data_IF_323151007780
#
_entry.id   IF_323151007780
#
_cell.length_a   1.000
_cell.length_b   1.000
_cell.length_c   1.000
_cell.angle_alpha   90.00
_cell.angle_beta   90.00
_cell.angle_gamma   90.00
#
_symmetry.space_group_name_H-M   'P 1'
#
loop_
_entity.id
_entity.type
_entity.pdbx_description
1 polymer ?
#
# COMPACT_ATOMS: atom_id res chain seq x y z
N UNK A 1 37.85 -16.78 -3.39
CA UNK A 1 35.97 -16.68 -3.96
C UNK A 1 35.09 -16.36 -3.17
N UNK A 2 35.45 -16.27 -1.66
CA UNK A 2 34.54 -16.55 -0.28
C UNK A 2 34.10 -14.56 -0.37
N UNK A 3 34.60 -13.61 -0.75
CA UNK A 3 34.61 -12.15 -0.61
C UNK A 3 33.02 -11.85 -2.10
N UNK A 4 32.73 -12.46 -2.97
CA UNK A 4 31.91 -12.07 -3.98
C UNK A 4 31.08 -12.73 -3.56
N UNK A 5 31.12 -13.87 -3.15
CA UNK A 5 29.69 -14.24 -2.29
C UNK A 5 29.39 -13.88 -1.11
N UNK A 6 29.87 -13.45 -0.50
CA UNK A 6 29.22 -12.60 0.60
C UNK A 6 29.19 -11.37 0.31
N UNK A 7 29.29 -10.31 -0.66
CA UNK A 7 28.89 -9.31 -0.96
C UNK A 7 27.38 -9.82 -1.94
N UNK A 8 27.39 -10.81 -2.91
CA UNK A 8 26.40 -10.79 -3.37
C UNK A 8 25.08 -11.57 -2.68
N UNK A 9 25.74 -12.05 -1.09
CA UNK A 9 24.33 -12.23 -0.03
C UNK A 9 24.45 -11.14 0.79
N UNK A 10 25.21 -10.06 0.78
CA UNK A 10 24.80 -9.01 1.46
C UNK A 10 23.94 -7.83 0.20
N UNK A 11 23.71 -7.76 -0.52
CA UNK A 11 23.17 -7.13 -1.77
C UNK A 11 21.54 -7.86 -2.14
N UNK A 12 21.61 -9.45 -1.96
CA UNK A 12 20.28 -9.89 -1.69
C UNK A 12 19.41 -9.70 -0.47
N UNK A 13 20.14 -9.55 0.66
CA UNK A 13 19.84 -9.16 2.08
C UNK A 13 18.67 -8.05 2.01
N UNK A 14 19.72 -6.85 1.43
CA UNK A 14 19.50 -5.66 1.63
C UNK A 14 18.07 -5.16 0.53
N UNK A 15 18.01 -5.99 -0.65
CA UNK A 15 16.70 -5.59 -1.92
C UNK A 15 15.39 -6.70 -0.92
N UNK A 16 16.10 -7.60 -0.29
CA UNK A 16 14.74 -8.30 0.28
C UNK A 16 14.39 -7.63 1.66
N UNK A 17 15.33 -6.76 2.30
CA UNK A 17 15.26 -5.98 3.41
C UNK A 17 14.16 -4.56 2.90
N UNK A 18 14.61 -4.29 1.69
CA UNK A 18 13.70 -3.00 1.13
C UNK A 18 12.34 -3.29 0.85
N UNK A 19 12.17 -4.31 -0.33
CA UNK A 19 11.14 -4.91 -0.41
C UNK A 19 10.27 -5.32 0.59
N UNK A 20 10.59 -5.94 2.33
CA UNK A 20 9.65 -5.97 2.89
C UNK A 20 9.22 -4.71 4.25
N UNK A 21 10.55 -3.82 4.10
CA UNK A 21 9.98 -2.23 4.30
C UNK A 21 8.81 -1.80 3.47
N UNK A 22 8.89 -1.99 2.21
CA UNK A 22 8.00 -1.51 1.25
C UNK A 22 6.37 -2.17 1.73
N UNK A 23 5.95 -3.47 1.99
CA UNK A 23 5.22 -4.30 2.00
C UNK A 23 4.36 -3.94 2.91
N UNK A 24 5.40 -3.65 4.49
CA UNK A 24 4.79 -3.34 5.92
C UNK A 24 4.27 -2.15 6.03
N UNK A 25 4.73 -1.29 5.25
CA UNK A 25 4.28 0.29 4.92
C UNK A 25 2.93 0.06 4.72
N UNK A 26 2.42 -0.82 3.67
CA UNK A 26 1.31 -1.32 2.52
C UNK A 26 0.29 -2.06 3.61
N UNK A 27 0.89 -3.06 4.36
CA UNK A 27 0.23 -4.19 5.39
C UNK A 27 0.02 -3.12 6.94
N UNK A 28 -0.01 -1.98 6.95
CA UNK A 28 -0.40 -1.04 7.98
C UNK A 28 -1.65 -0.04 7.42
N UNK A 29 -1.67 0.09 6.50
CA UNK A 29 -3.04 0.27 5.68
C UNK A 29 -3.81 0.11 5.29
N UNK A 30 -3.90 -1.13 4.84
CA UNK A 30 -4.18 -2.70 4.35
C UNK A 30 -5.17 -3.11 5.63
N UNK A 31 -4.36 -3.42 6.75
CA UNK A 31 -5.28 -3.70 8.35
C UNK A 31 -6.01 -2.89 8.81
N UNK A 32 -5.64 -1.37 8.55
CA UNK A 32 -6.80 -0.72 9.08
C UNK A 32 -8.18 -0.47 8.17
N UNK A 33 -8.19 -1.08 7.04
CA UNK A 33 -8.90 -0.58 5.80
C UNK A 33 -9.86 -1.84 6.14
N UNK A 34 -9.30 -3.35 6.76
CA UNK A 34 -10.01 -4.43 7.10
C UNK A 34 -10.71 -4.41 8.39
N UNK A 35 -9.71 -3.67 9.29
CA UNK A 35 -10.42 -4.09 10.75
C UNK A 35 -12.10 -2.23 10.76
N UNK A 36 -12.13 -1.62 9.62
CA UNK A 36 -12.91 -0.89 9.36
C UNK A 36 -14.21 -1.08 8.44
N UNK A 37 -14.42 -2.48 8.26
CA UNK A 37 -15.48 -3.21 7.73
C UNK A 37 -15.08 -2.46 5.87
N UNK A 38 -14.02 -2.00 5.45
CA UNK A 38 -13.66 -1.09 4.21
C UNK A 38 -12.33 -1.54 3.49
N UNK A 39 -12.54 -3.27 3.58
CA UNK A 39 -11.29 -4.02 2.85
C UNK A 39 -10.98 -3.24 1.28
N UNK A 40 -9.68 -2.87 1.35
CA UNK A 40 -8.93 -2.94 -0.27
C UNK A 40 -8.10 -3.45 -0.82
N UNK A 41 -8.03 -3.58 -1.60
CA UNK A 41 -7.05 -5.19 -1.87
C UNK A 41 -5.78 -4.63 -2.32
N UNK A 42 -4.23 -5.14 -1.96
CA UNK A 42 -3.17 -4.88 -1.93
C UNK A 42 -3.29 -4.54 -3.43
N UNK A 43 -2.93 -5.41 -4.88
CA UNK A 43 -3.30 -4.77 -5.81
C UNK A 43 -3.42 -3.38 -5.97
N UNK A 44 -4.68 -3.10 -5.60
CA UNK A 44 -5.52 -1.83 -5.55
C UNK A 44 -4.34 -0.59 -4.93
N UNK A 45 -4.01 -0.96 -3.65
CA UNK A 45 -2.84 -0.01 -3.10
C UNK A 45 -1.57 0.08 -3.89
N UNK A 46 -0.94 -0.93 -4.47
CA UNK A 46 0.20 -0.70 -5.34
C UNK A 46 0.10 0.05 -6.90
N UNK A 47 -1.00 -0.10 -7.12
CA UNK A 47 -1.91 0.46 -8.52
C UNK A 47 -1.85 1.99 -8.14
N UNK A 48 -2.90 2.28 -6.99
CA UNK A 48 -2.46 3.61 -6.82
C UNK A 48 -0.75 4.20 -6.55
N UNK A 49 -0.33 3.84 -5.62
CA UNK A 49 1.12 4.22 -5.62
C UNK A 49 2.06 4.28 -7.32
N UNK A 50 1.92 3.68 -7.40
CA UNK A 50 2.45 3.64 -9.36
C UNK A 50 1.69 4.69 -9.83
N UNK A 51 0.09 4.80 -9.70
CA UNK A 51 -0.33 6.48 -10.36
C UNK A 51 0.02 7.69 -9.57
N UNK A 52 0.86 7.42 -8.46
CA UNK A 52 1.65 8.55 -7.94
C UNK A 52 0.62 8.82 -6.80
N UNK A 53 -0.76 8.46 -6.78
CA UNK A 53 -2.26 8.59 -5.29
C UNK A 53 -1.27 8.13 -4.03
N UNK A 54 -1.54 8.90 -3.26
CA UNK A 54 -1.23 8.64 -1.51
C UNK A 54 -2.48 7.87 -1.48
N UNK A 55 -1.76 6.21 -1.12
CA UNK A 55 -2.68 4.91 -0.42
C UNK A 55 -3.53 5.50 0.93
N UNK A 56 -2.49 5.60 1.69
CA UNK A 56 -3.24 6.10 3.04
C UNK A 56 -4.51 7.25 3.10
N UNK A 57 -4.59 8.50 2.42
CA UNK A 57 -5.49 9.36 2.18
C UNK A 57 -6.96 8.66 2.13
N UNK A 58 -6.56 8.18 0.42
CA UNK A 58 -7.60 7.37 -0.23
C UNK A 58 -8.05 6.38 0.67
N UNK A 59 -7.43 5.33 0.95
CA UNK A 59 -7.81 4.48 2.52
C UNK A 59 -8.76 5.30 3.04
N UNK A 60 -8.07 6.35 4.20
CA UNK A 60 -8.65 6.54 5.29
C UNK A 60 -9.93 7.13 4.71
N UNK A 61 -10.00 7.84 3.66
CA UNK A 61 -11.15 8.87 2.86
C UNK A 61 -12.41 7.44 3.08
N UNK A 62 -12.00 6.42 2.23
CA UNK A 62 -12.85 5.10 2.26
C UNK A 62 -13.27 4.65 3.34
N UNK A 63 -12.17 4.75 4.46
CA UNK A 63 -13.07 4.35 5.78
C UNK A 63 -14.20 5.21 6.40
N UNK A 64 -13.67 6.67 5.93
CA UNK A 64 -14.64 7.18 6.64
C UNK A 64 -16.08 7.34 5.85
N UNK A 65 -16.05 7.08 3.95
CA UNK A 65 -17.54 7.02 3.72
C UNK A 65 -18.08 5.90 4.04
N UNK A 66 -17.59 4.77 3.86
CA UNK A 66 -18.39 3.40 4.90
C UNK A 66 -18.92 3.61 6.15
N UNK A 67 -18.15 4.25 7.01
CA UNK A 67 -18.55 4.64 8.29
C UNK A 67 -19.29 5.28 8.15
N UNK A 68 -20.43 6.40 7.40
CA UNK A 68 -21.20 6.90 7.29
C UNK A 68 -22.44 6.29 6.31
N UNK A 69 -21.93 5.18 5.85
CA UNK A 69 -22.76 4.39 5.45
C UNK A 69 -22.77 4.48 3.76
N UNK A 70 -21.65 5.17 3.29
CA UNK A 70 -21.53 5.77 1.79
C UNK A 70 -20.69 4.40 1.16
N UNK A 71 -20.98 3.58 0.32
CA UNK A 71 -20.17 2.88 0.06
C UNK A 71 -19.95 3.40 -1.65
N UNK A 72 -18.92 4.01 -1.30
CA UNK A 72 -17.83 4.57 -2.20
C UNK A 72 -16.44 3.38 -3.03
N UNK A 73 -16.30 2.91 -4.00
CA UNK A 73 -14.89 2.32 -4.74
C UNK A 73 -14.20 3.75 -4.59
N UNK A 74 -12.58 2.87 -4.72
CA UNK A 74 -11.76 3.83 -4.18
C UNK A 74 -11.50 4.51 -5.71
N UNK A 75 -11.78 4.30 -7.08
CA UNK A 75 -11.45 4.86 -7.74
C UNK A 75 -11.97 6.30 -8.70
N UNK A 76 -13.54 6.73 -7.72
CA UNK A 76 -13.50 8.38 -7.81
C UNK A 76 -12.87 8.64 -6.82
N UNK A 77 -12.08 8.27 -6.04
CA UNK A 77 -11.66 9.09 -4.97
C UNK A 77 -10.17 8.88 -5.16
N UNK A 78 -9.72 8.38 -5.88
CA UNK A 78 -8.58 8.44 -6.98
C UNK A 78 -8.85 9.75 -7.77
N UNK A 79 -9.99 9.65 -8.54
CA UNK A 79 -9.94 11.00 -9.59
C UNK A 79 -10.19 11.90 -8.92
N UNK A 80 -10.73 12.44 -7.91
CA UNK A 80 -11.06 13.23 -7.51
C UNK A 80 -9.84 13.80 -6.46
N UNK A 81 -8.86 13.19 -6.31
CA UNK A 81 -7.45 13.60 -5.67
C UNK A 81 -6.89 14.14 -6.54
N UNK A 82 -6.86 13.72 -8.00
CA UNK A 82 -5.84 13.68 -9.18
C UNK A 82 -6.88 15.03 -10.05
N UNK A 83 -7.68 15.96 -9.93
CA UNK A 83 -8.49 16.75 -10.22
C UNK A 83 -8.00 17.99 -9.81
#
# INVERSE_FOLDING_TARGET
MDALYLVGIAVLAVFGFVLAVILFNFFGVWLRARIANAPVGMGKMVGMRLRRVPVGLIVDSRITAVKAGIEIPTDPLEAHFLA
#
